data_IF_919601165031
#
_entry.id   IF_919601165031
#
_cell.length_a   1.000
_cell.length_b   1.000
_cell.length_c   1.000
_cell.angle_alpha   90.00
_cell.angle_beta   90.00
_cell.angle_gamma   90.00
#
_symmetry.space_group_name_H-M   'P 1'
#
loop_
_entity.id
_entity.type
_entity.pdbx_description
1 polymer ?
#
# COMPACT_ATOMS: atom_id res chain seq x y z
N UNK A 1 35.17 -58.26 -51.39
CA UNK A 1 34.79 -59.20 -50.67
C UNK A 1 34.77 -58.17 -49.43
N UNK A 2 34.13 -57.01 -48.99
CA UNK A 2 34.27 -56.34 -48.14
C UNK A 2 32.86 -55.93 -47.40
N UNK A 3 32.65 -56.89 -46.21
CA UNK A 3 32.02 -56.64 -45.71
C UNK A 3 31.39 -55.21 -44.77
N UNK A 4 30.28 -54.34 -44.54
CA UNK A 4 29.78 -53.25 -43.94
C UNK A 4 30.04 -52.95 -42.16
N UNK A 5 30.71 -52.03 -42.00
CA UNK A 5 30.56 -52.12 -40.70
C UNK A 5 29.35 -51.48 -40.11
N UNK A 6 28.30 -52.16 -38.94
CA UNK A 6 27.55 -51.28 -38.82
C UNK A 6 28.19 -50.32 -37.17
N UNK A 7 27.33 -48.91 -37.85
CA UNK A 7 27.84 -47.89 -36.59
C UNK A 7 26.58 -48.08 -35.79
N UNK A 8 26.11 -48.57 -34.31
CA UNK A 8 25.17 -48.73 -33.32
C UNK A 8 24.90 -46.86 -32.75
N UNK A 9 24.51 -46.34 -32.94
CA UNK A 9 24.33 -44.97 -32.68
C UNK A 9 23.33 -45.23 -31.13
N UNK A 10 24.35 -44.96 -29.92
CA UNK A 10 23.81 -45.07 -28.78
C UNK A 10 22.75 -43.67 -28.28
N UNK A 11 21.85 -43.64 -28.81
CA UNK A 11 20.94 -42.48 -27.86
C UNK A 11 20.54 -42.22 -26.41
N UNK A 12 21.32 -41.49 -25.79
CA UNK A 12 21.46 -40.65 -24.48
C UNK A 12 19.73 -40.59 -24.36
N UNK A 13 18.83 -40.94 -23.66
CA UNK A 13 17.58 -40.35 -23.49
C UNK A 13 18.04 -40.24 -22.06
N UNK A 14 18.49 -38.74 -21.71
CA UNK A 14 17.96 -38.01 -20.73
C UNK A 14 16.63 -38.22 -20.27
N UNK A 15 16.33 -38.94 -19.46
CA UNK A 15 15.15 -39.00 -18.68
C UNK A 15 15.02 -37.52 -17.81
N UNK A 16 14.75 -36.33 -17.82
CA UNK A 16 14.25 -35.15 -16.86
C UNK A 16 13.78 -36.03 -15.41
N UNK A 17 14.08 -36.16 -14.74
CA UNK A 17 13.53 -36.67 -13.36
C UNK A 17 13.07 -34.99 -12.84
N UNK A 18 12.04 -34.93 -13.49
CA UNK A 18 10.80 -33.85 -12.54
C UNK A 18 10.74 -34.79 -11.07
N UNK A 19 11.05 -34.41 -9.76
CA UNK A 19 10.95 -34.56 -8.60
C UNK A 19 10.06 -33.57 -8.43
N UNK A 20 8.31 -34.68 -9.30
CA UNK A 20 7.14 -33.64 -9.01
C UNK A 20 7.31 -33.62 -7.16
N UNK A 21 7.04 -32.90 -6.52
CA UNK A 21 7.48 -32.78 -4.81
C UNK A 21 5.22 -32.50 -4.65
N UNK A 22 5.05 -34.00 -4.62
CA UNK A 22 3.38 -33.68 -4.44
C UNK A 22 2.85 -32.68 -3.34
N UNK A 23 1.97 -31.89 -3.25
CA UNK A 23 1.63 -31.39 -1.96
C UNK A 23 1.28 -32.14 -1.10
N UNK A 24 1.75 -32.08 -0.12
CA UNK A 24 1.51 -32.93 1.36
C UNK A 24 0.09 -32.53 1.88
N UNK A 25 -0.43 -31.56 1.55
CA UNK A 25 -1.76 -31.78 2.44
C UNK A 25 -2.76 -30.95 1.33
N UNK A 26 -4.00 -31.08 1.19
CA UNK A 26 -5.14 -30.75 0.50
C UNK A 26 -6.33 -29.85 1.16
N UNK A 27 -6.52 -28.56 0.82
CA UNK A 27 -7.26 -27.89 1.68
C UNK A 27 -8.65 -27.60 0.66
N UNK A 28 -10.07 -27.96 0.89
CA UNK A 28 -11.10 -27.27 0.32
C UNK A 28 -11.90 -26.60 1.12
N UNK A 29 -12.27 -24.97 0.26
CA UNK A 29 -12.58 -23.87 0.63
C UNK A 29 -13.57 -23.10 -0.31
N UNK A 30 -14.71 -22.58 0.20
CA UNK A 30 -15.32 -21.67 -0.41
C UNK A 30 -14.31 -20.69 -1.45
N UNK A 31 -13.49 -19.69 -0.89
CA UNK A 31 -12.87 -18.80 -0.86
C UNK A 31 -11.54 -18.52 -0.46
N UNK A 32 -10.42 -18.90 -1.35
CA UNK A 32 -9.10 -18.64 -0.89
C UNK A 32 -8.54 -17.15 -1.19
N UNK A 33 -7.56 -16.17 -0.34
CA UNK A 33 -7.70 -14.98 -0.45
C UNK A 33 -6.45 -15.27 -0.43
N UNK A 34 -5.23 -14.64 -1.18
CA UNK A 34 -3.91 -14.30 -1.36
C UNK A 34 -3.93 -12.57 -0.70
N UNK A 35 -3.14 -12.95 0.48
CA UNK A 35 -3.06 -11.52 0.81
C UNK A 35 -3.82 -11.31 1.95
N UNK A 36 -2.86 -10.92 3.18
CA UNK A 36 -3.85 -10.67 4.64
C UNK A 36 -3.44 -9.26 5.01
N UNK A 37 -3.63 -8.21 3.70
CA UNK A 37 -3.58 -7.05 4.17
C UNK A 37 -5.05 -6.59 4.84
N UNK A 38 -5.26 -5.23 4.63
CA UNK A 38 -6.13 -4.91 5.45
C UNK A 38 -7.53 -5.33 4.61
N UNK A 39 -7.36 -5.22 2.83
CA UNK A 39 -8.20 -5.75 2.10
C UNK A 39 -9.13 -7.32 2.27
N UNK A 40 -7.61 -8.03 2.40
CA UNK A 40 -8.13 -9.14 2.49
C UNK A 40 -8.19 -9.74 3.64
N UNK A 41 -7.73 -9.35 5.06
CA UNK A 41 -8.49 -9.42 6.23
C UNK A 41 -9.87 -9.40 6.76
N UNK A 42 -10.00 -8.45 5.99
CA UNK A 42 -11.65 -8.10 6.34
C UNK A 42 -12.33 -8.85 5.19
N UNK A 43 -12.15 -8.61 4.37
CA UNK A 43 -12.98 -9.74 3.71
C UNK A 43 -13.04 -11.30 3.95
N UNK A 44 -11.78 -11.65 4.60
CA UNK A 44 -12.19 -12.97 5.01
C UNK A 44 -13.39 -13.07 6.59
N UNK A 45 -12.53 -12.17 7.41
CA UNK A 45 -13.51 -11.84 8.79
C UNK A 45 -14.92 -11.67 8.14
N UNK A 46 -15.72 -11.01 7.28
CA UNK A 46 -17.12 -10.59 6.69
C UNK A 46 -17.32 -12.52 5.97
N UNK A 47 -16.77 -12.58 5.23
CA UNK A 47 -17.10 -14.00 4.35
C UNK A 47 -17.20 -15.26 5.38
N UNK A 48 -16.38 -15.22 6.37
CA UNK A 48 -16.32 -16.30 7.58
C UNK A 48 -17.64 -15.51 8.70
N UNK A 49 -17.68 -14.76 9.34
CA UNK A 49 -18.52 -14.26 10.39
C UNK A 49 -19.43 -14.19 9.72
N UNK A 50 -19.76 -13.67 9.10
CA UNK A 50 -21.17 -12.38 8.11
C UNK A 50 -22.12 -13.44 7.24
N UNK A 51 -21.45 -14.39 6.43
CA UNK A 51 -21.50 -15.22 5.27
C UNK A 51 -21.30 -16.75 5.34
N UNK A 52 -20.98 -17.16 6.85
CA UNK A 52 -21.13 -18.15 6.48
C UNK A 52 -20.35 -19.07 5.66
N UNK A 53 -19.12 -18.38 5.22
CA UNK A 53 -18.68 -19.28 3.98
C UNK A 53 -16.78 -19.51 4.67
N UNK A 54 -16.69 -20.84 4.57
CA UNK A 54 -15.56 -21.47 4.34
C UNK A 54 -14.31 -20.43 3.70
N UNK A 55 -13.46 -20.12 4.44
CA UNK A 55 -12.18 -19.28 4.23
C UNK A 55 -10.90 -20.19 3.83
N UNK A 56 -9.68 -19.68 2.97
CA UNK A 56 -7.85 -19.80 3.84
C UNK A 56 -7.48 -17.87 3.25
N UNK A 57 -6.76 -17.64 4.18
CA UNK A 57 -5.79 -16.57 3.93
C UNK A 57 -4.54 -17.00 3.91
N UNK A 58 -3.82 -16.85 2.62
CA UNK A 58 -2.23 -16.68 1.99
C UNK A 58 -1.46 -15.80 2.85
N UNK A 59 -0.53 -15.77 3.61
CA UNK A 59 0.16 -14.06 3.78
C UNK A 59 1.59 -14.62 3.89
N UNK A 60 2.19 -13.46 2.98
CA UNK A 60 3.83 -14.04 2.80
C UNK A 60 4.39 -13.77 3.61
N UNK A 61 4.14 -13.11 5.01
CA UNK A 61 4.45 -12.53 6.18
C UNK A 61 4.06 -13.10 7.59
N UNK A 62 4.41 -13.46 8.54
CA UNK A 62 4.41 -13.92 9.81
C UNK A 62 3.61 -13.78 10.20
N UNK A 63 2.81 -12.19 10.01
CA UNK A 63 1.45 -11.85 10.51
C UNK A 63 0.44 -11.11 9.31
N UNK A 64 -0.82 -11.10 9.73
CA UNK A 64 -1.53 -9.99 8.86
C UNK A 64 -1.73 -8.51 9.09
N UNK A 65 -1.96 -7.93 8.28
CA UNK A 65 -2.54 -6.31 8.58
C UNK A 65 -1.14 -5.90 7.77
N UNK A 66 -0.67 -6.05 6.61
CA UNK A 66 -0.13 -5.86 5.19
C UNK A 66 0.68 -4.46 5.49
N UNK A 67 0.18 -3.20 5.43
CA UNK A 67 0.83 -2.15 5.07
C UNK A 67 0.46 -1.05 6.80
N UNK A 68 0.15 -2.05 8.25
CA UNK A 68 0.31 -1.80 9.19
C UNK A 68 1.46 -2.22 9.78
N UNK A 69 2.31 -1.52 10.63
CA UNK A 69 3.42 -1.92 11.35
C UNK A 69 3.45 -1.07 12.51
N UNK A 70 3.64 -1.83 13.82
CA UNK A 70 3.67 -1.56 15.00
C UNK A 70 4.96 -1.72 15.54
N UNK A 71 5.92 -0.91 16.25
CA UNK A 71 7.21 -0.67 17.12
C UNK A 71 6.92 -0.95 18.61
N UNK A 72 6.90 -1.68 19.12
CA UNK A 72 7.01 -1.80 20.78
C UNK A 72 8.47 -1.31 21.00
N UNK A 73 8.55 -0.08 21.60
CA UNK A 73 9.66 -0.53 22.44
C UNK A 73 10.04 -0.91 23.67
N UNK A 74 11.29 -2.18 23.78
CA UNK A 74 11.45 -2.82 25.15
C UNK A 74 11.70 -1.92 25.94
N UNK A 75 12.61 -1.03 25.92
CA UNK A 75 12.94 -0.17 27.43
C UNK A 75 12.03 0.52 28.00
N UNK A 76 10.99 1.02 26.99
CA UNK A 76 10.09 1.99 27.85
C UNK A 76 8.75 1.66 27.80
N UNK A 77 8.27 0.33 27.01
CA UNK A 77 7.05 -0.47 26.64
C UNK A 77 6.05 0.48 25.70
N UNK A 78 6.48 1.45 25.54
CA UNK A 78 5.50 2.25 24.55
C UNK A 78 5.88 1.65 23.10
N UNK A 79 4.39 2.03 22.77
CA UNK A 79 3.97 1.37 20.99
C UNK A 79 4.00 2.56 20.22
N UNK A 80 4.50 2.20 18.84
CA UNK A 80 4.66 3.47 17.94
C UNK A 80 4.29 2.97 16.58
N UNK A 81 3.01 3.77 15.99
CA UNK A 81 3.09 3.13 14.47
C UNK A 81 3.50 4.19 13.71
N UNK A 82 4.44 3.25 12.73
CA UNK A 82 5.11 4.06 11.73
C UNK A 82 4.88 3.64 10.52
N UNK A 83 4.06 2.40 10.04
CA UNK A 83 2.84 2.38 8.78
C UNK A 83 1.69 3.01 8.74
N UNK A 84 0.74 2.46 8.97
CA UNK A 84 -0.43 3.07 9.10
C UNK A 84 -0.90 4.01 10.47
N UNK A 85 -1.17 4.99 10.53
CA UNK A 85 -1.19 5.77 11.49
C UNK A 85 -2.33 6.31 12.16
N UNK A 86 -4.01 6.30 11.60
CA UNK A 86 -4.81 6.62 11.72
C UNK A 86 -5.94 5.74 10.87
N UNK A 87 -7.24 5.91 11.63
CA UNK A 87 -8.26 5.78 10.47
C UNK A 87 -9.25 6.94 10.11
N UNK A 88 -9.69 7.31 8.92
CA UNK A 88 -10.72 8.12 8.72
C UNK A 88 -11.86 7.38 8.93
N UNK A 89 -13.06 8.00 9.73
CA UNK A 89 -14.14 7.76 10.34
C UNK A 89 -14.83 7.63 9.02
N UNK A 90 -14.66 6.14 8.80
CA UNK A 90 -15.73 6.18 7.51
C UNK A 90 -16.82 5.26 7.51
N UNK A 91 -17.97 5.38 7.18
CA UNK A 91 -19.58 4.44 7.55
C UNK A 91 -18.67 2.62 7.74
N UNK A 92 -19.24 2.26 8.97
CA UNK A 92 -18.97 1.17 9.14
C UNK A 92 -17.35 0.89 9.97
N UNK A 93 -16.75 1.52 9.50
CA UNK A 93 -15.01 1.44 9.71
C UNK A 93 -15.22 1.39 11.27
N UNK A 94 -15.58 2.06 12.02
CA UNK A 94 -15.14 2.01 13.75
C UNK A 94 -16.00 0.79 14.47
N UNK A 95 -17.33 0.27 13.83
CA UNK A 95 -18.04 -0.30 14.04
C UNK A 95 -17.10 -1.92 14.16
N UNK A 96 -16.41 -2.28 12.61
CA UNK A 96 -15.91 -3.65 12.15
C UNK A 96 -14.44 -3.40 13.32
N UNK A 97 -13.67 -2.40 14.05
CA UNK A 97 -12.69 -2.46 15.28
C UNK A 97 -13.09 -2.62 16.00
N UNK A 98 -14.50 -2.25 16.57
CA UNK A 98 -15.18 -2.10 17.96
C UNK A 98 -15.92 -4.25 18.07
N UNK A 99 -15.70 -4.34 16.96
CA UNK A 99 -16.37 -5.93 17.19
C UNK A 99 -15.16 -7.09 17.65
N UNK A 100 -14.02 -6.13 17.70
CA UNK A 100 -13.06 -7.46 18.29
C UNK A 100 -12.98 -6.67 19.44
N UNK A 101 -13.82 -6.13 20.47
CA UNK A 101 -13.23 -5.48 21.73
C UNK A 101 -11.88 -4.91 21.92
N UNK A 102 -11.60 -4.42 20.90
CA UNK A 102 -10.88 -3.02 20.99
C UNK A 102 -11.62 -1.41 20.87
N UNK A 103 -10.82 -0.87 21.90
CA UNK A 103 -11.40 0.40 22.47
C UNK A 103 -10.53 1.54 21.42
N UNK A 104 -11.48 2.48 21.18
CA UNK A 104 -10.90 3.37 20.02
C UNK A 104 -10.77 4.80 20.33
N UNK A 105 -9.91 5.74 20.18
CA UNK A 105 -9.76 7.38 20.66
C UNK A 105 -9.17 7.98 19.29
N UNK A 106 -9.89 9.25 19.45
CA UNK A 106 -9.42 10.28 18.36
C UNK A 106 -7.73 10.66 18.39
N UNK A 107 -7.02 10.86 17.52
CA UNK A 107 -5.90 10.70 17.47
C UNK A 107 -5.37 12.32 18.09
N UNK A 108 -4.27 11.84 18.86
CA UNK A 108 -3.90 12.95 19.95
C UNK A 108 -2.40 12.99 18.73
N UNK A 109 -1.80 14.50 18.38
CA UNK A 109 -0.88 14.49 18.37
C UNK A 109 0.32 15.68 18.94
N UNK A 110 1.75 14.47 18.80
CA UNK A 110 2.60 15.25 19.32
C UNK A 110 2.44 16.46 19.33
N UNK A 111 2.95 17.81 19.93
CA UNK A 111 3.51 19.04 18.85
C UNK A 111 5.13 18.94 18.70
N UNK A 112 5.22 18.96 17.84
CA UNK A 112 7.31 18.64 17.48
C UNK A 112 7.17 20.52 16.56
N UNK A 113 8.99 20.26 17.16
CA UNK A 113 9.75 21.60 16.48
C UNK A 113 9.63 21.10 15.13
N UNK A 114 9.29 21.62 14.17
CA UNK A 114 9.50 21.22 12.49
C UNK A 114 10.60 22.05 12.25
N UNK A 115 11.57 21.73 11.62
CA UNK A 115 12.27 22.23 10.82
C UNK A 115 12.91 21.90 9.45
N UNK A 116 12.80 22.96 8.33
CA UNK A 116 12.65 22.38 7.15
C UNK A 116 13.89 22.36 6.40
N UNK A 117 14.65 21.49 5.75
CA UNK A 117 15.86 21.09 5.40
C UNK A 117 15.97 20.48 3.90
N UNK A 118 16.70 20.96 3.20
CA UNK A 118 17.42 20.00 1.92
C UNK A 118 18.35 18.91 2.32
N UNK A 119 17.38 18.25 2.62
CA UNK A 119 18.26 16.35 2.80
C UNK A 119 19.45 15.87 1.76
N UNK A 120 19.64 16.16 0.31
CA UNK A 120 20.53 16.37 -0.66
C UNK A 120 21.49 17.08 0.17
N UNK A 121 22.17 17.68 0.35
CA UNK A 121 23.19 19.35 0.57
C UNK A 121 22.97 19.30 2.62
N UNK A 122 21.59 19.04 3.54
CA UNK A 122 22.14 18.91 5.10
C UNK A 122 21.58 20.12 5.40
N UNK A 123 21.33 21.10 4.23
CA UNK A 123 21.13 22.66 4.87
C UNK A 123 19.76 22.75 5.43
N UNK A 124 19.95 23.97 6.35
CA UNK A 124 18.32 24.35 6.32
C UNK A 124 17.66 25.02 5.28
N UNK A 125 16.41 25.21 4.81
CA UNK A 125 15.70 25.95 3.45
C UNK A 125 15.11 26.99 4.27
N UNK A 126 14.69 28.02 3.71
CA UNK A 126 14.17 29.20 4.08
C UNK A 126 12.36 28.85 3.90
N UNK A 127 12.11 27.33 3.29
CA UNK A 127 10.85 27.10 3.57
C UNK A 127 10.05 27.38 4.63
N UNK A 128 8.31 27.65 4.45
CA UNK A 128 7.46 27.91 5.84
C UNK A 128 6.29 27.49 4.80
N UNK A 129 5.22 26.62 5.54
CA UNK A 129 4.19 26.14 4.81
C UNK A 129 3.12 27.54 4.71
N UNK A 130 2.61 27.30 3.95
CA UNK A 130 1.62 28.67 3.56
C UNK A 130 0.82 29.00 4.98
N UNK A 131 0.45 30.28 5.34
CA UNK A 131 -0.22 30.27 6.16
C UNK A 131 -1.62 29.25 6.56
N UNK A 132 -1.97 29.16 7.79
CA UNK A 132 -2.95 28.31 8.18
C UNK A 132 -4.62 28.73 7.77
N UNK A 133 -4.75 29.74 7.59
CA UNK A 133 -6.24 30.29 6.73
C UNK A 133 -6.12 29.65 5.34
N UNK A 134 -5.24 30.51 4.91
CA UNK A 134 -5.00 29.88 3.13
C UNK A 134 -4.99 28.45 2.81
N UNK A 135 -4.45 27.59 3.32
CA UNK A 135 -4.19 25.91 3.90
C UNK A 135 -5.83 25.72 3.44
N UNK A 136 -6.08 26.13 4.72
CA UNK A 136 -7.92 26.16 5.17
C UNK A 136 -8.55 26.20 3.93
N UNK A 137 -8.65 27.67 3.75
CA UNK A 137 -9.29 27.86 2.38
C UNK A 137 -9.25 27.30 0.90
N UNK A 138 -8.16 27.00 0.79
CA UNK A 138 -7.89 25.98 -0.47
C UNK A 138 -8.30 24.53 -0.63
N UNK A 139 -7.80 23.89 0.97
CA UNK A 139 -8.66 22.70 0.85
C UNK A 139 -9.70 22.47 0.70
N UNK A 140 -10.97 23.88 1.37
CA UNK A 140 -12.00 23.71 1.43
C UNK A 140 -12.58 23.82 -0.33
N UNK A 141 -12.08 24.70 -1.22
CA UNK A 141 -11.92 24.69 -2.51
C UNK A 141 -11.81 23.35 -3.18
N UNK A 142 -10.43 22.75 -2.72
CA UNK A 142 -10.10 21.40 -2.88
C UNK A 142 -11.28 20.41 -2.88
N UNK A 143 -11.69 20.34 -1.38
CA UNK A 143 -12.90 19.14 -1.19
C UNK A 143 -13.99 19.21 -2.01
N UNK A 144 -14.75 21.13 -2.67
CA UNK A 144 -15.63 20.73 -3.25
C UNK A 144 -15.59 20.37 -4.82
N UNK A 145 -13.94 20.70 -5.45
CA UNK A 145 -13.42 19.93 -6.74
C UNK A 145 -13.88 18.27 -6.68
N UNK A 146 -12.79 17.49 -5.20
CA UNK A 146 -13.17 16.13 -4.99
C UNK A 146 -14.54 15.76 -4.61
N UNK A 147 -15.51 16.69 -4.24
CA UNK A 147 -16.75 15.77 -3.95
C UNK A 147 -17.59 15.57 -5.95
N UNK A 148 -17.43 17.07 -6.99
CA UNK A 148 -17.32 16.25 -7.99
C UNK A 148 -17.63 15.10 -8.17
N UNK A 149 -16.36 14.62 -7.85
CA UNK A 149 -15.91 13.22 -9.11
C UNK A 149 -15.92 11.76 -7.50
N UNK A 150 -16.54 12.28 -6.54
CA UNK A 150 -16.62 11.30 -4.81
C UNK A 150 -17.18 10.18 -5.46
N UNK A 151 -18.09 9.87 -6.18
CA UNK A 151 -18.93 8.49 -6.40
C UNK A 151 -18.37 7.70 -7.24
N UNK A 152 -17.81 8.09 -8.18
CA UNK A 152 -16.39 7.97 -9.28
C UNK A 152 -15.84 7.28 -9.10
N UNK A 153 -14.87 7.85 -7.94
CA UNK A 153 -13.80 7.20 -7.93
C UNK A 153 -13.82 6.35 -6.24
N UNK A 154 -14.64 6.85 -5.37
CA UNK A 154 -14.59 6.08 -3.81
C UNK A 154 -15.97 5.41 -3.82
N UNK A 155 -16.14 4.23 -3.28
CA UNK A 155 -15.21 3.52 -3.09
C UNK A 155 -14.86 2.85 -3.71
N UNK A 156 -15.39 2.59 -4.95
CA UNK A 156 -14.47 2.05 -6.47
C UNK A 156 -14.78 2.88 -7.32
N UNK A 157 -14.27 2.61 -8.75
CA UNK A 157 -14.20 2.58 -10.13
C UNK A 157 -15.72 1.96 -10.58
N UNK A 158 -16.46 1.77 -10.10
CA UNK A 158 -17.84 0.82 -10.98
C UNK A 158 -18.49 2.34 -11.67
N UNK A 159 -18.60 3.37 -11.24
CA UNK A 159 -19.27 4.17 -11.72
C UNK A 159 -18.25 5.61 -12.41
N UNK A 160 -16.98 4.93 -12.28
CA UNK A 160 -16.09 6.22 -13.05
C UNK A 160 -16.73 6.00 -14.91
N UNK A 161 -16.51 6.87 -15.87
CA UNK A 161 -16.91 7.55 -16.72
C UNK A 161 -16.26 6.29 -17.71
N UNK A 162 -16.68 5.78 -19.03
CA UNK A 162 -16.22 5.21 -19.91
C UNK A 162 -15.88 6.18 -21.11
N UNK A 163 -14.99 5.49 -21.86
CA UNK A 163 -14.74 6.01 -22.87
C UNK A 163 -15.66 6.89 -23.98
N UNK A 164 -16.86 6.07 -24.20
CA UNK A 164 -18.41 6.74 -24.69
C UNK A 164 -19.01 7.74 -24.46
N UNK A 165 -18.94 8.00 -22.82
CA UNK A 165 -19.24 9.80 -22.72
C UNK A 165 -18.02 10.62 -22.22
N UNK A 166 -16.92 10.06 -22.18
CA UNK A 166 -15.73 10.65 -22.15
C UNK A 166 -15.24 10.83 -20.78
N UNK A 167 -13.66 10.78 -20.61
CA UNK A 167 -13.34 10.74 -18.70
C UNK A 167 -13.28 12.33 -19.06
N UNK A 168 -13.68 12.84 -17.32
CA UNK A 168 -13.31 14.34 -17.49
C UNK A 168 -11.96 14.83 -17.60
N UNK A 169 -11.48 16.20 -18.36
CA UNK A 169 -10.03 16.41 -18.44
C UNK A 169 -9.49 16.96 -16.77
N UNK A 170 -10.04 17.01 -15.64
CA UNK A 170 -9.83 17.39 -14.59
C UNK A 170 -9.08 16.47 -14.02
N UNK A 171 -9.71 14.97 -14.55
CA UNK A 171 -8.91 13.71 -13.89
C UNK A 171 -7.80 13.32 -14.31
N UNK A 172 -7.40 13.39 -15.61
CA UNK A 172 -6.99 12.87 -16.65
C UNK A 172 -5.63 14.03 -16.34
N UNK A 173 -5.54 15.17 -16.45
CA UNK A 173 -4.68 16.37 -16.28
C UNK A 173 -3.85 15.97 -14.64
N UNK A 174 -2.81 16.37 -15.33
CA UNK A 174 -1.30 16.51 -14.28
C UNK A 174 -1.95 17.42 -13.05
N UNK A 175 -1.73 17.51 -11.99
CA UNK A 175 -1.68 17.70 -10.39
C UNK A 175 -1.24 19.34 -10.54
N UNK A 176 -0.03 19.33 -11.19
CA UNK A 176 0.36 20.50 -11.01
C UNK A 176 -0.91 21.65 -12.09
N UNK A 177 -1.17 21.62 -12.84
CA UNK A 177 -1.55 21.89 -13.63
C UNK A 177 -3.20 22.17 -12.84
N UNK A 178 -3.69 21.27 -12.65
CA UNK A 178 -5.28 21.17 -11.89
C UNK A 178 -4.99 22.22 -10.29
N UNK A 179 -3.69 22.01 -9.62
CA UNK A 179 -3.55 23.13 -8.45
C UNK A 179 -3.53 24.32 -9.38
N UNK A 180 -2.76 24.91 -10.57
CA UNK A 180 -2.89 26.43 -10.85
C UNK A 180 -4.31 26.60 -11.28
N UNK A 181 -5.04 25.63 -12.21
CA UNK A 181 -5.67 26.07 -13.02
C UNK A 181 -6.97 26.51 -12.03
N UNK A 182 -7.31 25.69 -10.59
CA UNK A 182 -8.13 26.08 -9.99
C UNK A 182 -7.59 27.05 -8.47
N UNK A 183 -6.46 27.29 -8.37
CA UNK A 183 -6.21 28.30 -7.21
C UNK A 183 -5.81 27.59 -6.24
N UNK A 184 -5.58 26.07 -6.02
CA UNK A 184 -5.52 25.73 -4.39
C UNK A 184 -3.75 25.32 -4.26
N UNK A 185 -2.96 26.13 -4.54
CA UNK A 185 -1.78 25.81 -4.83
C UNK A 185 -1.31 25.26 -2.87
N UNK A 186 -1.71 26.50 -2.32
CA UNK A 186 -2.00 26.45 -0.83
C UNK A 186 -1.99 25.04 -0.24
N UNK A 187 -2.68 24.24 -0.54
CA UNK A 187 -3.28 22.97 -0.41
C UNK A 187 -2.28 22.21 -0.50
N UNK A 188 -1.59 22.36 -1.27
CA UNK A 188 -0.40 20.95 -2.27
C UNK A 188 0.81 20.43 -1.17
N UNK A 189 1.07 21.35 -0.10
CA UNK A 189 2.24 21.17 0.43
C UNK A 189 1.59 20.29 1.60
N UNK A 190 -0.27 20.69 2.11
CA UNK A 190 -0.56 19.37 3.15
C UNK A 190 -1.00 18.22 2.29
N UNK A 191 -0.91 17.72 1.12
CA UNK A 191 -1.83 16.91 0.50
C UNK A 191 -0.19 16.02 -0.05
N UNK A 192 0.79 16.91 0.00
CA UNK A 192 1.68 15.88 -0.10
C UNK A 192 2.77 15.76 0.78
N UNK A 193 2.46 15.80 2.36
CA UNK A 193 2.90 15.78 3.36
C UNK A 193 2.05 14.39 3.80
N UNK A 194 0.92 14.29 3.89
CA UNK A 194 -0.44 12.90 3.83
C UNK A 194 -0.09 11.62 3.13
N UNK A 195 0.47 12.42 1.79
CA UNK A 195 -0.19 11.18 0.58
C UNK A 195 0.57 11.18 -0.45
N UNK A 196 1.65 12.24 -0.34
CA UNK A 196 2.56 11.93 -1.44
C UNK A 196 4.06 11.92 -0.79
N UNK A 197 3.78 11.84 0.15
CA UNK A 197 5.17 10.83 1.04
C UNK A 197 5.37 9.39 0.11
N UNK A 198 3.78 8.97 -0.24
CA UNK A 198 3.74 8.03 -1.01
C UNK A 198 3.39 7.49 -2.47
N UNK A 199 3.56 8.69 -3.04
CA UNK A 199 2.92 8.75 -4.46
C UNK A 199 4.45 9.10 -5.21
N UNK A 200 4.61 8.65 -6.29
CA UNK A 200 5.47 9.08 -7.33
C UNK A 200 4.86 10.27 -7.72
N UNK A 201 6.09 11.29 -7.80
CA UNK A 201 5.73 12.21 -8.46
C UNK A 201 4.82 13.00 -8.50
N UNK A 202 4.10 13.16 -7.06
CA UNK A 202 2.77 13.84 -7.25
C UNK A 202 2.18 14.88 -7.85
N UNK A 203 3.36 15.56 -8.32
CA UNK A 203 2.71 17.19 -8.98
C UNK A 203 2.39 16.81 -10.86
N UNK A 204 3.59 15.73 -10.84
CA UNK A 204 2.69 14.75 -12.63
C UNK A 204 2.05 13.91 -13.11
N UNK A 205 1.03 13.66 -11.62
CA UNK A 205 0.46 12.50 -11.59
C UNK A 205 -0.69 13.11 -12.10
N UNK A 206 -1.69 12.28 -13.14
CA UNK A 206 -3.29 12.67 -13.37
C UNK A 206 -3.72 12.55 -11.78
N UNK A 207 -4.94 13.85 -11.71
CA UNK A 207 -5.50 14.31 -10.81
C UNK A 207 -6.63 13.02 -10.01
N UNK A 208 -6.92 12.38 -10.95
CA UNK A 208 -7.59 11.07 -10.81
C UNK A 208 -7.02 10.17 -9.43
N UNK A 209 -5.49 10.28 -9.63
CA UNK A 209 -4.71 9.17 -8.39
C UNK A 209 -4.18 10.25 -7.34
N UNK A 210 -4.58 11.26 -7.18
CA UNK A 210 -4.25 12.40 -6.11
C UNK A 210 -5.56 12.57 -5.17
N UNK A 211 -7.28 12.82 -6.23
CA UNK A 211 -8.13 12.57 -5.70
C UNK A 211 -8.19 11.13 -4.85
N UNK A 212 -7.90 10.24 -5.60
CA UNK A 212 -7.80 8.61 -5.01
C UNK A 212 -7.57 8.69 -3.39
N UNK A 213 -5.82 8.96 -3.40
CA UNK A 213 -4.90 9.42 -2.18
C UNK A 213 -5.46 10.36 -1.03
N UNK A 214 -6.11 11.64 -1.88
CA UNK A 214 -6.32 12.21 -0.90
C UNK A 214 -7.52 13.22 -1.39
N UNK A 215 -8.32 12.07 -1.57
CA UNK A 215 -9.79 12.69 -1.90
C UNK A 215 -10.79 13.39 -0.80
N UNK A 216 -12.51 13.10 -1.54
CA UNK A 216 -13.15 14.14 -0.26
C UNK A 216 -12.96 13.20 1.31
N UNK A 217 -13.07 12.12 1.50
CA UNK A 217 -13.24 11.48 2.58
C UNK A 217 -11.71 11.90 3.61
N UNK A 218 -10.52 12.42 3.44
CA UNK A 218 -9.21 13.08 4.17
C UNK A 218 -9.35 13.72 4.12
N UNK A 219 -10.21 14.52 3.02
CA UNK A 219 -10.19 16.25 2.96
C UNK A 219 -11.18 16.72 4.02
N UNK A 220 -12.49 16.11 4.18
CA UNK A 220 -12.96 16.16 5.14
C UNK A 220 -12.86 16.14 6.72
N UNK A 221 -11.63 14.29 6.98
CA UNK A 221 -10.93 14.59 7.88
C UNK A 221 -10.21 15.81 8.48
N UNK A 222 -9.46 16.58 7.11
CA UNK A 222 -8.53 17.55 7.94
C UNK A 222 -8.87 18.75 7.99
N UNK A 223 -10.23 18.75 7.68
CA UNK A 223 -10.73 19.97 7.27
C UNK A 223 -11.61 20.43 9.13
N UNK A 224 -11.55 18.84 9.73
CA UNK A 224 -12.58 18.76 11.08
C UNK A 224 -13.77 18.14 10.59
N UNK A 225 -14.42 18.18 9.58
CA UNK A 225 -15.60 17.95 9.22
C UNK A 225 -16.13 16.03 9.70
N UNK A 226 -14.90 15.32 9.61
CA UNK A 226 -15.58 13.93 10.12
C UNK A 226 -14.10 13.43 10.43
N UNK A 227 -14.12 12.81 11.87
CA UNK A 227 -13.29 12.30 12.52
C UNK A 227 -12.69 11.14 12.04
N UNK A 228 -11.14 10.86 12.96
CA UNK A 228 -10.63 9.77 12.71
C UNK A 228 -10.63 9.68 14.08
N UNK A 229 -10.12 7.70 14.09
CA UNK A 229 -9.79 7.01 15.57
C UNK A 229 -8.72 5.97 15.13
N UNK A 230 -8.06 5.60 16.18
CA UNK A 230 -6.98 4.66 16.50
C UNK A 230 -7.22 3.92 17.46
N UNK A 231 -6.81 2.85 17.87
CA UNK A 231 -6.65 2.49 19.30
C UNK A 231 -5.86 2.64 20.20
N UNK A 232 -7.02 2.83 21.31
CA UNK A 232 -6.60 3.14 22.41
C UNK A 232 -5.32 2.73 22.97
N UNK A 233 -4.47 1.50 22.56
CA UNK A 233 -2.78 1.10 22.91
C UNK A 233 -1.99 1.70 22.12
N UNK A 234 -2.47 2.33 20.75
CA UNK A 234 -1.52 2.97 19.94
C UNK A 234 -1.00 2.25 19.55
N UNK A 235 -1.26 1.35 18.91
CA UNK A 235 -0.85 -0.42 17.98
C UNK A 235 -1.86 -0.93 17.50
N UNK A 236 -1.89 -0.35 15.87
CA UNK A 236 -2.68 -0.67 15.28
C UNK A 236 -2.43 -1.74 14.81
N UNK A 237 -1.71 -2.81 14.93
CA UNK A 237 -1.48 -4.01 15.10
C UNK A 237 -2.49 -4.83 15.87
N UNK A 238 -3.02 -4.15 16.84
CA UNK A 238 -3.72 -4.89 17.74
C UNK A 238 -5.48 -5.85 17.15
N UNK A 239 -5.59 -5.13 15.97
CA UNK A 239 -6.58 -5.20 15.08
C UNK A 239 -6.57 -6.42 14.39
N UNK A 240 -5.26 -6.50 13.86
CA UNK A 240 -4.93 -7.68 12.97
C UNK A 240 -4.86 -8.64 13.73
N UNK A 241 -3.74 -8.50 15.09
CA UNK A 241 -3.62 -9.39 15.71
C UNK A 241 -4.94 -10.56 16.65
N UNK A 242 -6.15 -9.83 16.57
CA UNK A 242 -7.38 -10.03 16.65
C UNK A 242 -8.12 -10.51 15.47
N UNK A 243 -7.60 -10.07 14.64
CA UNK A 243 -8.60 -11.07 13.25
C UNK A 243 -7.49 -12.56 13.13
N UNK A 244 -6.46 -11.99 13.55
CA UNK A 244 -5.35 -13.59 13.18
C UNK A 244 -5.57 -14.60 14.34
N UNK A 245 -6.22 -14.59 15.08
CA UNK A 245 -7.11 -14.97 16.82
C UNK A 245 -8.22 -15.74 15.65
N UNK A 246 -8.97 -14.78 15.51
CA UNK A 246 -10.59 -15.16 15.08
C UNK A 246 -9.89 -15.92 14.16
N UNK A 247 -9.42 -15.97 13.38
CA UNK A 247 -9.52 -16.74 11.59
C UNK A 247 -8.59 -17.93 12.08
N UNK A 248 -7.73 -17.97 13.13
CA UNK A 248 -6.54 -19.19 13.67
C UNK A 248 -6.16 -20.21 12.47
N UNK A 249 -6.47 -21.32 12.02
CA UNK A 249 -5.98 -22.33 11.47
C UNK A 249 -6.13 -21.79 9.88
N UNK A 250 -7.28 -21.20 9.50
CA UNK A 250 -7.89 -20.85 8.31
C UNK A 250 -6.19 -19.51 7.63
N UNK A 251 -5.20 -19.32 8.26
CA UNK A 251 -4.19 -18.32 7.99
C UNK A 251 -3.11 -19.18 7.85
N UNK A 252 -2.58 -19.27 6.48
CA UNK A 252 -1.15 -19.86 6.13
C UNK A 252 -0.07 -18.46 6.15
N UNK A 253 0.59 -18.88 7.24
CA UNK A 253 1.23 -17.83 7.09
C UNK A 253 3.13 -17.90 6.50
N UNK A 254 3.59 -16.58 6.20
CA UNK A 254 5.26 -17.04 5.83
C UNK A 254 5.00 -18.65 4.26
N UNK A 255 3.70 -17.92 3.65
CA UNK A 255 3.27 -18.55 2.41
C UNK A 255 3.15 -17.84 1.33
N UNK A 256 3.60 -18.35 0.20
CA UNK A 256 3.25 -17.66 -1.38
C UNK A 256 2.64 -18.77 -2.18
N UNK A 257 1.78 -18.24 -2.56
CA UNK A 257 0.77 -18.64 -4.42
C UNK A 257 2.43 -19.06 -5.20
N UNK A 258 2.79 -20.78 -5.60
CA UNK A 258 3.42 -21.04 -6.82
C UNK A 258 3.14 -21.01 -7.91
N UNK A 259 1.90 -21.51 -8.09
CA UNK A 259 1.19 -21.96 -8.96
C UNK A 259 -0.54 -21.77 -9.11
N UNK A 260 -1.19 -21.33 -10.05
CA UNK A 260 -2.78 -21.67 -9.97
C UNK A 260 -2.97 -21.98 -11.34
N UNK A 261 -4.33 -22.75 -10.88
CA UNK A 261 -5.03 -22.96 -12.40
C UNK A 261 -6.56 -22.30 -11.83
N UNK A 262 -6.72 -21.97 -12.67
CA UNK A 262 -8.24 -20.68 -12.64
C UNK A 262 -8.73 -20.88 -13.47
N UNK A 263 -10.31 -21.63 -13.61
CA UNK A 263 -11.38 -21.86 -14.78
C UNK A 263 -12.66 -21.14 -14.01
N UNK A 264 -13.74 -21.05 -14.98
CA UNK A 264 -15.44 -21.01 -14.21
C UNK A 264 -15.80 -20.72 -13.12
N UNK A 265 -15.50 -22.71 -12.62
CA UNK A 265 -15.99 -23.42 -12.14
C UNK A 265 -15.00 -23.39 -10.66
N UNK A 266 -13.51 -22.97 -10.79
CA UNK A 266 -12.98 -22.82 -9.51
C UNK A 266 -12.00 -22.27 -9.92
N UNK A 267 -11.20 -22.76 -8.41
CA UNK A 267 -9.11 -22.73 -8.79
C UNK A 267 -8.63 -23.42 -7.62
N UNK A 268 -7.93 -24.30 -8.68
CA UNK A 268 -6.78 -24.81 -7.53
C UNK A 268 -5.47 -23.86 -7.65
N UNK A 269 -5.03 -23.48 -5.86
CA UNK A 269 -3.58 -22.82 -5.81
C UNK A 269 -2.68 -23.64 -5.05
N UNK A 270 -1.33 -23.97 -6.03
CA UNK A 270 -0.29 -24.51 -4.95
C UNK A 270 0.43 -23.57 -4.16
N UNK A 271 0.00 -23.51 -2.81
CA UNK A 271 0.83 -22.67 -2.02
C UNK A 271 2.23 -23.35 -1.21
N UNK A 272 3.37 -22.62 -1.42
CA UNK A 272 4.55 -23.05 -0.91
C UNK A 272 5.04 -22.03 0.73
N UNK A 273 5.07 -22.23 1.56
CA UNK A 273 5.34 -22.07 2.75
C UNK A 273 7.01 -21.93 3.38
N UNK A 274 7.68 -21.03 3.97
CA UNK A 274 8.94 -20.61 4.27
C UNK A 274 9.67 -21.70 4.27
N UNK A 275 9.46 -23.08 4.97
CA UNK A 275 9.88 -24.49 5.19
C UNK A 275 9.77 -25.44 4.38
N UNK A 276 9.56 -24.72 2.82
CA UNK A 276 8.92 -25.01 1.57
C UNK A 276 7.78 -26.82 1.79
N UNK A 277 7.09 -26.46 2.69
CA UNK A 277 6.18 -27.61 2.67
C UNK A 277 5.06 -27.04 1.71
N UNK A 278 4.32 -27.75 0.73
CA UNK A 278 3.45 -27.12 -0.40
C UNK A 278 2.02 -27.81 -0.01
N UNK A 279 1.23 -27.03 0.14
CA UNK A 279 -0.37 -26.88 0.53
C UNK A 279 -0.64 -26.40 -1.05
N UNK A 280 -1.69 -27.77 -1.60
CA UNK A 280 -3.47 -27.72 -2.70
C UNK A 280 -4.21 -26.91 -2.18
N UNK A 281 -4.99 -25.84 -2.20
CA UNK A 281 -5.67 -25.15 -1.93
C UNK A 281 -7.18 -25.48 -2.98
N UNK A 282 -8.04 -25.88 -2.71
CA UNK A 282 -8.90 -26.37 -3.91
C UNK A 282 -9.95 -25.12 -3.07
N UNK A 283 -10.30 -24.34 -4.49
CA UNK A 283 -11.70 -23.06 -4.10
C UNK A 283 -12.60 -22.90 -5.20
N UNK A 284 -14.09 -22.15 -4.56
CA UNK A 284 -14.63 -21.98 -5.61
C UNK A 284 -14.55 -20.60 -6.39
N UNK A 285 -13.97 -19.81 -5.69
CA UNK A 285 -13.35 -18.53 -5.67
C UNK A 285 -11.99 -17.94 -5.22
N UNK A 286 -11.15 -16.95 -5.99
CA UNK A 286 -10.11 -16.92 -5.21
C UNK A 286 -10.30 -15.43 -5.24
N UNK A 287 -9.48 -14.13 -4.40
CA UNK A 287 -9.66 -13.34 -3.69
C UNK A 287 -8.02 -12.46 -3.53
N UNK A 288 -7.04 -12.12 -5.11
CA UNK A 288 -6.50 -11.27 -4.54
C UNK A 288 -6.43 -9.67 -4.06
N UNK A 289 -5.27 -9.53 -3.33
CA UNK A 289 -6.05 -8.47 -2.32
C UNK A 289 -4.42 -7.94 -2.14
N UNK A 290 -3.65 -7.55 -3.33
CA UNK A 290 -2.18 -7.03 -3.41
C UNK A 290 -1.85 -6.61 -4.10
N UNK A 291 -1.25 -5.75 -4.32
CA UNK A 291 -1.03 -4.40 -5.39
C UNK A 291 -0.99 -5.62 -7.13
N UNK A 292 -1.76 -5.05 -8.01
CA UNK A 292 -1.64 -6.53 -9.43
C UNK A 292 -0.03 -6.32 -9.85
N UNK A 293 1.11 -5.76 -9.70
CA UNK A 293 2.12 -5.83 -10.40
C UNK A 293 2.53 -7.26 -11.06
N UNK A 294 3.24 -7.08 -12.62
CA UNK A 294 3.70 -8.76 -12.71
C UNK A 294 4.24 -9.39 -11.93
N UNK A 295 4.89 -8.75 -10.82
CA UNK A 295 6.09 -9.40 -9.72
C UNK A 295 5.45 -10.63 -8.62
N UNK A 296 4.45 -8.97 -8.58
CA UNK A 296 3.21 -9.73 -7.36
C UNK A 296 2.78 -10.93 -7.92
N UNK A 297 2.36 -10.83 -8.98
CA UNK A 297 1.40 -11.61 -9.79
C UNK A 297 1.80 -13.26 -10.25
N UNK A 298 3.18 -13.32 -10.22
CA UNK A 298 4.18 -14.68 -10.24
C UNK A 298 3.44 -15.70 -9.09
N UNK A 299 3.34 -16.50 -10.13
CA UNK A 299 2.13 -17.98 -9.07
C UNK A 299 0.74 -17.96 -8.75
N UNK A 300 0.31 -16.28 -9.81
CA UNK A 300 -1.39 -16.32 -9.60
C UNK A 300 -2.07 -17.09 -10.97
N UNK A 301 -1.41 -17.14 -12.24
CA UNK A 301 -1.82 -17.87 -13.38
C UNK A 301 -2.78 -16.78 -13.95
N UNK A 302 -2.24 -15.49 -14.08
CA UNK A 302 -2.83 -14.59 -15.23
C UNK A 302 -2.64 -14.61 -16.72
N UNK A 303 -3.46 -14.52 -17.19
CA UNK A 303 -3.41 -14.74 -18.69
C UNK A 303 -3.21 -13.12 -19.64
N UNK A 304 -3.02 -13.72 -20.81
CA UNK A 304 -2.63 -12.61 -21.77
C UNK A 304 -3.58 -11.26 -21.70
N UNK A 305 -5.02 -11.35 -21.37
CA UNK A 305 -5.37 -10.05 -21.21
C UNK A 305 -5.27 -9.14 -19.97
N UNK A 306 -5.15 -10.00 -18.85
CA UNK A 306 -4.64 -9.58 -17.58
C UNK A 306 -3.52 -9.00 -17.77
N UNK A 307 -2.79 -9.69 -18.18
CA UNK A 307 -0.97 -9.43 -18.73
C UNK A 307 -1.01 -7.81 -19.29
N UNK A 308 -1.76 -7.59 -20.21
CA UNK A 308 -1.78 -6.66 -21.09
C UNK A 308 -2.63 -5.44 -20.06
N UNK A 309 -3.36 -5.62 -19.18
CA UNK A 309 -3.72 -4.80 -18.57
C UNK A 309 -2.79 -4.54 -17.30
N UNK A 310 -2.32 -5.10 -16.63
CA UNK A 310 -1.38 -4.89 -15.46
C UNK A 310 -0.24 -4.33 -15.76
N UNK A 311 0.60 -4.71 -16.91
CA UNK A 311 2.12 -4.60 -17.54
C UNK A 311 1.91 -2.71 -17.62
N UNK A 312 0.50 -1.78 -17.69
CA UNK A 312 0.38 -0.45 -17.96
C UNK A 312 0.78 -0.06 -16.52
N UNK A 313 1.02 -0.16 -15.25
CA UNK A 313 1.01 -0.16 -13.93
C UNK A 313 2.45 0.74 -14.06
N UNK A 314 2.26 1.71 -13.27
CA UNK A 314 3.70 2.29 -12.80
C UNK A 314 3.32 2.16 -11.20
N UNK A 315 4.90 2.16 -10.31
CA UNK A 315 4.15 2.96 -8.93
C UNK A 315 5.34 3.35 -8.24
N UNK A 316 5.62 3.83 -7.22
CA UNK A 316 6.38 4.00 -5.90
C UNK A 316 6.59 2.49 -5.31
N UNK A 317 8.11 2.69 -4.88
CA UNK A 317 8.21 1.67 -3.74
C UNK A 317 8.02 2.64 -2.39
N UNK A 318 7.58 2.16 -1.47
CA UNK A 318 7.82 2.85 -0.10
C UNK A 318 8.13 2.02 1.39
N UNK A 319 9.07 2.72 1.84
CA UNK A 319 9.67 2.33 3.02
C UNK A 319 8.91 3.30 4.11
N UNK A 320 8.97 2.41 5.28
CA UNK A 320 8.58 2.84 6.65
C UNK A 320 10.04 2.43 8.08
N UNK A 321 10.35 3.19 8.33
CA UNK A 321 11.51 2.82 9.72
C UNK A 321 11.44 3.56 11.09
N UNK A 322 11.55 2.53 11.85
CA UNK A 322 11.88 3.51 13.55
C UNK A 322 13.28 3.71 13.46
N UNK A 323 13.96 4.80 13.53
CA UNK A 323 15.62 4.61 13.77
C UNK A 323 15.62 5.61 15.42
N UNK A 324 16.88 5.35 15.48
CA UNK A 324 17.61 5.86 16.35
C UNK A 324 19.06 6.15 17.03
N UNK A 325 19.05 7.83 17.42
CA UNK A 325 20.43 7.80 17.53
C UNK A 325 20.63 8.77 18.65
N UNK A 326 21.83 8.84 19.71
CA UNK A 326 21.47 9.39 20.65
C UNK A 326 21.77 11.19 20.43
N UNK A 327 22.14 11.31 19.27
CA UNK A 327 22.73 13.19 18.84
C UNK A 327 20.90 13.62 18.44
N UNK A 328 20.10 12.61 17.93
CA UNK A 328 19.00 13.35 17.85
C UNK A 328 18.22 13.96 18.67
N UNK A 329 17.57 15.48 18.33
CA UNK A 329 17.58 15.71 19.89
C UNK A 329 15.56 15.65 20.00
N UNK A 330 15.33 15.12 21.48
CA UNK A 330 13.77 15.00 21.58
C UNK A 330 12.50 16.27 20.72
N UNK A 331 11.75 16.25 20.84
CA UNK A 331 10.40 17.02 20.03
C UNK A 331 10.57 17.49 18.87
N UNK A 332 11.49 17.07 18.19
CA UNK A 332 11.68 17.45 16.60
C UNK A 332 11.05 16.82 15.57
N UNK A 333 10.42 17.65 14.72
CA UNK A 333 10.80 16.76 13.39
C UNK A 333 11.64 17.19 12.10
N UNK A 334 12.47 16.74 11.73
CA UNK A 334 12.94 17.40 10.55
C UNK A 334 12.33 17.01 9.05
N UNK A 335 12.23 17.48 8.48
CA UNK A 335 11.27 17.29 6.82
C UNK A 335 11.76 18.09 5.96
N UNK A 336 11.34 16.85 4.55
CA UNK A 336 12.52 17.37 3.72
C UNK A 336 12.20 18.56 2.77
N UNK A 337 12.48 18.49 2.28
CA UNK A 337 12.55 20.02 1.01
C UNK A 337 13.54 20.84 0.13
N UNK A 338 12.85 20.66 -1.31
CA UNK A 338 13.93 20.78 -1.74
C UNK A 338 13.28 22.35 -2.55
N UNK A 339 14.78 23.37 -2.40
CA UNK A 339 14.94 25.04 -2.72
C UNK A 339 14.66 24.85 -4.68
N UNK A 340 14.64 24.08 -5.10
CA UNK A 340 14.78 24.38 -6.41
C UNK A 340 13.69 24.04 -6.86
N UNK A 341 12.59 22.91 -6.51
CA UNK A 341 11.48 22.55 -7.51
C UNK A 341 10.21 23.51 -6.62
N UNK A 342 9.35 23.11 -6.98
CA UNK A 342 8.16 24.16 -7.50
C UNK A 342 7.18 23.57 -6.00
N UNK A 343 6.92 24.78 -4.91
CA UNK A 343 6.59 24.10 -3.66
C UNK A 343 7.41 23.76 -2.60
N UNK A 344 8.99 23.41 -3.07
CA UNK A 344 10.00 22.75 -2.82
C UNK A 344 9.76 21.45 -2.31
N UNK A 345 8.70 20.39 -2.97
CA UNK A 345 8.94 18.89 -2.88
C UNK A 345 9.81 18.74 -3.62
N UNK A 346 10.50 17.32 -2.94
CA UNK A 346 11.55 16.94 -3.19
C UNK A 346 10.95 15.90 -4.33
N UNK A 347 12.24 15.62 -5.05
CA UNK A 347 11.99 14.65 -6.28
C UNK A 347 12.82 13.68 -5.68
N UNK A 348 11.86 11.97 -6.47
CA UNK A 348 12.59 10.42 -6.01
C UNK A 348 14.17 10.99 -6.41
N UNK A 349 14.78 9.65 -5.86
CA UNK A 349 14.26 9.12 -4.03
C UNK A 349 14.60 9.96 -3.27
N UNK A 350 13.79 9.66 -2.14
CA UNK A 350 13.69 11.03 -0.67
C UNK A 350 13.26 10.17 -0.08
N UNK A 351 14.10 10.95 1.39
CA UNK A 351 13.69 10.56 2.76
C UNK A 351 12.67 11.70 3.36
N UNK A 352 11.73 11.47 3.23
CA UNK A 352 10.58 12.53 3.39
C UNK A 352 10.63 13.55 5.20
N UNK A 353 10.97 12.50 5.94
CA UNK A 353 11.33 13.70 7.38
C UNK A 353 11.70 12.56 8.11
N UNK A 354 11.99 12.86 9.36
CA UNK A 354 12.43 12.67 10.69
C UNK A 354 11.54 13.09 11.53
N UNK A 355 10.68 12.43 12.26
CA UNK A 355 9.59 12.55 12.96
C UNK A 355 9.74 11.82 14.51
N UNK A 356 10.06 12.53 15.15
CA UNK A 356 10.03 12.41 16.87
C UNK A 356 9.00 11.13 16.75
N UNK A 357 9.12 10.25 17.70
CA UNK A 357 7.73 9.59 18.38
C UNK A 357 7.45 9.39 19.74
N UNK A 358 9.20 9.84 20.18
CA UNK A 358 9.12 9.64 22.08
C UNK A 358 10.76 8.70 22.36
N UNK A 359 11.03 8.66 23.68
CA UNK A 359 12.73 8.20 23.55
C UNK A 359 13.45 9.04 23.00
N UNK A 360 14.25 7.66 22.36
CA UNK A 360 15.48 8.32 21.37
C UNK A 360 14.58 7.87 19.68
N UNK A 361 13.35 7.67 19.76
CA UNK A 361 13.07 6.65 18.61
C UNK A 361 12.09 8.32 17.42
N UNK A 362 12.86 8.26 16.51
CA UNK A 362 12.21 8.47 15.26
C UNK A 362 11.39 7.63 14.38
N UNK A 363 10.40 7.46 13.61
CA UNK A 363 10.15 7.51 12.19
C UNK A 363 10.37 8.54 11.07
N UNK A 364 10.85 7.41 10.20
CA UNK A 364 11.32 7.45 8.51
C UNK A 364 10.20 7.11 7.59
N UNK A 365 10.20 7.64 6.55
CA UNK A 365 9.25 7.13 5.36
C UNK A 365 10.22 7.63 4.05
N UNK A 366 10.27 6.70 3.66
CA UNK A 366 11.21 6.58 2.07
C UNK A 366 10.14 6.37 1.04
N UNK A 367 10.89 7.29 -0.23
CA UNK A 367 9.98 6.93 -1.27
C UNK A 367 11.12 6.77 -2.72
N UNK A 368 10.58 5.86 -3.04
CA UNK A 368 11.63 5.87 -4.58
C UNK A 368 10.85 5.47 -5.75
N UNK A 369 11.16 5.40 -6.94
CA UNK A 369 10.53 4.59 -8.05
C UNK A 369 11.33 3.15 -7.94
N UNK A 370 10.54 2.64 -8.88
CA UNK A 370 10.27 0.93 -9.11
C UNK A 370 11.11 0.16 -8.63
N UNK A 371 12.35 0.27 -9.35
CA UNK A 371 13.66 0.06 -9.19
C UNK A 371 14.43 0.07 -7.99
N UNK A 372 13.63 1.23 -6.76
CA UNK A 372 14.42 1.69 -5.46
C UNK A 372 13.89 0.30 -4.61
N UNK A 373 15.32 -0.20 -4.13
CA UNK A 373 14.80 -1.28 -3.30
C UNK A 373 15.57 -1.21 -1.68
N UNK A 374 14.70 -1.98 -0.60
CA UNK A 374 15.20 -1.22 0.84
C UNK A 374 16.34 -1.43 1.14
N UNK A 375 17.56 -1.76 0.43
CA UNK A 375 18.51 -1.62 0.84
C UNK A 375 19.28 -0.16 0.54
N UNK A 376 18.68 0.33 -0.69
CA UNK A 376 19.20 1.56 -1.14
C UNK A 376 17.96 2.68 -0.13
N UNK A 377 17.19 2.34 0.33
CA UNK A 377 16.14 3.27 1.01
C UNK A 377 16.81 2.93 2.68
N UNK A 378 17.58 2.51 2.88
CA UNK A 378 18.04 2.30 4.97
C UNK A 378 19.41 2.95 4.28
N UNK A 379 19.97 3.13 3.27
CA UNK A 379 21.48 3.87 3.10
C UNK A 379 21.36 5.44 2.80
N UNK A 380 20.06 5.87 2.10
CA UNK A 380 19.62 6.92 1.76
C UNK A 380 19.20 7.24 3.40
N UNK A 381 18.67 6.83 3.82
CA UNK A 381 18.12 7.73 5.26
C UNK A 381 19.41 7.45 5.96
N UNK A 382 20.44 6.57 6.26
CA UNK A 382 22.09 6.85 7.03
C UNK A 382 22.52 7.88 6.27
N UNK A 383 22.61 7.99 4.82
CA UNK A 383 23.08 9.21 4.16
C UNK A 383 22.49 10.76 4.60
N UNK A 384 21.63 10.31 4.56
CA UNK A 384 20.56 12.19 4.28
C UNK A 384 20.87 12.56 6.05
N UNK A 385 20.72 11.64 6.95
CA UNK A 385 21.39 11.76 8.39
C UNK A 385 22.56 11.94 8.50
N UNK A 386 23.84 11.74 7.95
CA UNK A 386 24.88 12.04 7.16
C UNK A 386 24.81 13.34 7.22
N UNK A 387 24.40 13.79 6.07
CA UNK A 387 24.30 15.48 5.44
C UNK A 387 24.24 16.43 6.37
N UNK A 388 22.76 16.12 7.17
CA UNK A 388 22.04 16.99 8.45
C UNK A 388 22.85 17.13 8.82
N UNK A 389 23.79 16.42 9.84
CA UNK A 389 24.99 16.53 10.81
C UNK A 389 25.99 17.32 10.59
N UNK A 390 26.41 16.89 9.33
CA UNK A 390 28.01 17.28 8.78
C UNK A 390 27.40 19.27 8.26
N UNK A 391 26.00 19.48 7.88
CA UNK A 391 25.95 20.77 7.73
C UNK A 391 25.51 21.41 8.90
N UNK A 392 25.30 20.80 10.56
CA UNK A 392 24.25 21.57 11.40
C UNK A 392 23.70 21.45 11.63
N UNK A 393 22.49 21.25 10.87
CA UNK A 393 21.09 21.06 10.93
C UNK A 393 20.80 20.43 12.02
N UNK A 394 21.58 19.05 12.42
CA UNK A 394 21.36 18.19 13.49
C UNK A 394 22.56 18.41 14.59
N UNK A 395 22.69 17.88 15.19
CA UNK A 395 23.88 17.90 16.30
C UNK A 395 24.76 16.58 15.28
N UNK A 396 26.12 16.64 16.08
CA UNK A 396 27.13 16.10 15.71
C UNK A 396 26.85 14.44 16.24
N UNK A 397 27.03 13.56 15.11
CA UNK A 397 26.50 12.09 14.74
C UNK A 397 27.82 11.73 16.39
N UNK A 398 28.95 12.01 15.94
CA UNK A 398 30.05 11.17 16.68
C UNK A 398 30.35 9.92 15.87
N UNK A 399 30.75 8.95 16.94
CA UNK A 399 31.19 7.52 16.07
C UNK A 399 30.26 7.00 16.00
N UNK A 400 29.07 7.03 16.75
CA UNK A 400 27.90 6.10 16.80
C UNK A 400 27.17 6.06 15.40
N UNK A 401 26.19 4.84 15.19
CA UNK A 401 25.78 4.38 14.02
C UNK A 401 24.67 4.82 14.38
N UNK A 402 23.85 5.08 13.10
CA UNK A 402 22.05 4.78 13.52
C UNK A 402 21.54 3.90 13.21
N UNK A 403 20.72 3.40 14.68
CA UNK A 403 20.18 2.19 14.76
C UNK A 403 19.19 2.06 13.95
N UNK A 404 18.31 1.06 12.99
CA UNK A 404 17.24 0.96 12.41
C UNK A 404 16.42 0.00 13.38
N UNK A 405 15.62 0.22 14.40
CA UNK A 405 15.22 -0.64 15.11
C UNK A 405 14.03 -1.19 14.74
N UNK A 406 13.19 -0.89 14.05
CA UNK A 406 11.69 -1.26 12.83
C UNK A 406 11.77 -0.83 11.56
N UNK A 407 11.59 -1.97 10.63
CA UNK A 407 11.72 -1.38 9.34
C UNK A 407 10.72 -2.10 8.20
N UNK A 408 9.84 -1.68 7.66
CA UNK A 408 8.96 -2.03 6.83
C UNK A 408 8.82 -1.64 5.49
N UNK A 409 8.75 -2.79 4.81
CA UNK A 409 8.52 -2.94 3.08
C UNK A 409 7.44 -3.07 2.81
N UNK A 410 7.00 -1.65 2.26
CA UNK A 410 5.61 -2.12 1.81
C UNK A 410 5.47 -2.19 0.09
N UNK A 411 6.45 -2.34 0.02
CA UNK A 411 7.09 -2.31 -1.94
C UNK A 411 5.70 -1.57 -2.63
N UNK A 412 5.45 -1.88 -3.97
CA UNK A 412 4.47 -1.40 -4.48
C UNK A 412 3.34 -0.67 -4.13
N UNK A 413 3.59 1.30 -4.11
CA UNK A 413 1.92 1.26 -3.48
C UNK A 413 1.70 2.84 -4.65
N UNK A 414 0.46 2.75 -4.74
CA UNK A 414 -0.12 4.02 -5.49
C UNK A 414 0.40 3.92 -7.04
N UNK A 415 -0.31 2.53 -7.54
CA UNK A 415 -0.55 1.95 -9.31
C UNK A 415 -1.43 3.07 -9.63
N UNK A 416 -0.42 3.43 -11.14
CA UNK A 416 -1.30 4.65 -11.72
C UNK A 416 -1.28 3.96 -13.12
N UNK A 417 -1.50 5.31 -14.02
CA UNK A 417 -1.23 4.90 -15.18
C UNK A 417 -1.10 6.81 -15.95
N UNK A 418 -0.87 6.78 -17.54
CA UNK A 418 -0.92 8.06 -17.85
C UNK A 418 -2.42 8.78 -17.97
N UNK A 419 -2.52 9.55 -18.25
CA UNK A 419 -3.45 10.37 -18.61
C UNK A 419 -4.40 9.74 -19.81
N UNK A 420 -3.53 9.46 -20.53
CA UNK A 420 -3.57 8.80 -22.09
C UNK A 420 -4.44 7.40 -22.05
N UNK A 421 -3.47 6.82 -21.23
CA UNK A 421 -4.03 5.48 -20.83
C UNK A 421 -5.39 5.37 -20.08
N UNK A 422 -6.08 6.30 -19.29
CA UNK A 422 -6.97 6.57 -18.54
C UNK A 422 -8.38 6.97 -19.80
N UNK A 423 -7.47 7.65 -20.67
CA UNK A 423 -9.10 8.32 -22.04
C UNK A 423 -8.80 7.18 -22.81
N UNK A 424 -8.03 5.91 -23.12
CA UNK A 424 -7.88 4.76 -23.56
C UNK A 424 -9.11 3.90 -23.18
N UNK A 425 -9.68 4.16 -21.75
CA UNK A 425 -10.50 3.38 -21.21
C UNK A 425 -9.51 2.11 -20.04
N UNK A 426 -8.54 2.71 -19.40
CA UNK A 426 -7.80 1.83 -18.61
C UNK A 426 -8.58 1.42 -17.44
N UNK A 427 -9.41 2.19 -17.04
CA UNK A 427 -10.16 1.70 -15.82
C UNK A 427 -11.90 0.64 -16.57
N UNK A 428 -12.60 1.16 -16.93
CA UNK A 428 -13.32 0.03 -17.60
C UNK A 428 -12.61 -1.41 -17.98
N UNK A 429 -11.05 -1.54 -18.61
CA UNK A 429 -10.54 -2.58 -18.62
C UNK A 429 -10.12 -3.40 -17.71
N UNK A 430 -9.59 -2.66 -16.50
CA UNK A 430 -9.34 -3.25 -15.19
C UNK A 430 -10.32 -3.59 -14.66
N UNK A 431 -11.49 -2.72 -14.82
CA UNK A 431 -12.74 -3.54 -13.84
C UNK A 431 -13.85 -4.45 -14.61
N UNK A 432 -13.46 -4.55 -15.91
CA UNK A 432 -13.86 -5.91 -16.85
C UNK A 432 -12.52 -7.55 -16.08
N UNK A 433 -11.96 -6.95 -15.59
CA UNK A 433 -10.89 -8.24 -15.18
C UNK A 433 -11.67 -9.01 -13.94
N UNK A 434 -13.03 -8.36 -12.81
CA UNK A 434 -13.29 -8.41 -12.11
C UNK A 434 -14.55 -10.39 -11.75
N UNK A 435 -14.22 -11.14 -11.46
CA UNK A 435 -15.16 -12.80 -11.63
C UNK A 435 -14.57 -13.13 -12.35
N UNK A 436 -13.36 -13.04 -13.85
CA UNK A 436 -13.23 -13.32 -14.59
C UNK A 436 -12.38 -14.76 -14.27
N UNK A 437 -12.73 -16.25 -14.62
CA UNK A 437 -11.87 -17.50 -14.07
C UNK A 437 -11.85 -17.26 -12.73
N UNK A 438 -13.33 -17.38 -11.93
CA UNK A 438 -13.52 -17.22 -10.95
C UNK A 438 -12.81 -16.46 -9.71
N UNK A 439 -12.00 -15.36 -10.47
CA UNK A 439 -11.21 -14.44 -9.42
C UNK A 439 -11.79 -13.05 -9.52
N UNK A 440 -11.53 -12.32 -8.09
CA UNK A 440 -11.84 -11.60 -7.89
C UNK A 440 -10.34 -10.31 -7.23
N UNK A 441 -10.29 -9.16 -7.43
CA UNK A 441 -9.14 -8.27 -7.03
C UNK A 441 -9.78 -7.62 -6.26
N UNK A 442 -9.08 -6.70 -5.36
CA UNK A 442 -9.46 -5.61 -3.85
C UNK A 442 -8.08 -5.13 -3.72
N UNK A 443 -7.39 -4.49 -3.25
CA UNK A 443 -6.88 -3.48 -2.78
C UNK A 443 -6.78 -1.81 -3.52
N UNK A 444 -5.57 -1.27 -3.22
CA UNK A 444 -4.91 -0.10 -3.54
C UNK A 444 -5.40 0.34 -5.08
N UNK A 445 -5.19 -0.67 -5.92
CA UNK A 445 -5.08 -0.45 -7.30
C UNK A 445 -6.71 -0.53 -7.94
N UNK A 446 -7.65 -0.99 -7.09
CA UNK A 446 -9.21 -1.00 -7.58
C UNK A 446 -9.87 0.02 -6.37
N UNK A 447 -9.36 1.01 -5.56
CA UNK A 447 -9.66 1.93 -4.82
C UNK A 447 -9.18 3.14 -4.49
N UNK A 448 -8.76 2.95 -3.10
CA UNK A 448 -7.73 4.02 -2.31
C UNK A 448 -7.04 3.16 -1.68
N UNK A 449 -5.57 3.79 -1.53
CA UNK A 449 -5.18 3.07 -0.37
C UNK A 449 -5.38 3.58 1.38
N UNK A 450 -6.48 3.74 1.80
CA UNK A 450 -6.56 4.12 2.66
C UNK A 450 -7.87 3.08 3.53
N UNK A 451 -7.25 2.43 4.37
CA UNK A 451 -7.73 1.05 4.98
C UNK A 451 -9.38 1.04 5.12
N UNK A 452 -10.27 2.47 5.54
CA UNK A 452 -11.62 2.42 6.19
C UNK A 452 -11.95 2.39 4.51
N UNK A 453 -12.05 2.94 3.60
CA UNK A 453 -12.46 3.17 2.22
C UNK A 453 -12.33 1.56 1.57
N UNK A 454 -11.13 0.70 1.72
CA UNK A 454 -10.95 -0.44 1.19
C UNK A 454 -11.73 -1.75 2.02
N UNK A 455 -12.40 -1.39 3.17
CA UNK A 455 -13.13 -1.74 3.53
C UNK A 455 -14.77 -1.81 3.36
N UNK A 456 -14.94 -0.73 2.86
CA UNK A 456 -16.06 -0.01 1.90
C UNK A 456 -15.90 -0.66 0.63
N UNK A 457 -14.73 -0.54 -0.20
CA UNK A 457 -14.86 -1.18 -1.14
C UNK A 457 -15.30 -2.95 -1.41
N UNK A 458 -15.15 -3.40 -0.11
CA UNK A 458 -15.22 -4.98 0.52
C UNK A 458 -16.55 -5.21 0.55
N UNK A 459 -17.16 -4.20 1.50
CA UNK A 459 -18.51 -3.90 1.55
C UNK A 459 -19.53 -4.15 0.39
N UNK A 460 -19.25 -2.80 -0.27
CA UNK A 460 -20.14 -2.30 -1.67
C UNK A 460 -20.47 -2.76 -2.78
N UNK A 461 -18.88 -3.44 -3.65
CA UNK A 461 -18.34 -3.97 -4.32
C UNK A 461 -17.93 -5.53 -4.27
N UNK A 462 -17.13 -5.71 -3.45
CA UNK A 462 -16.36 -7.13 -3.74
C UNK A 462 -17.49 -7.98 -2.96
N UNK A 463 -17.75 -7.92 -1.96
CA UNK A 463 -18.69 -9.10 -1.54
C UNK A 463 -20.19 -9.64 -1.97
N UNK A 464 -20.90 -8.31 -2.59
CA UNK A 464 -22.12 -8.70 -3.18
C UNK A 464 -21.83 -9.40 -4.63
N UNK A 465 -21.11 -9.19 -5.16
CA UNK A 465 -20.45 -9.79 -6.75
C UNK A 465 -20.08 -11.36 -6.14
N UNK A 466 -19.04 -11.43 -5.49
CA UNK A 466 -18.15 -12.59 -5.09
C UNK A 466 -19.49 -13.75 -4.49
N UNK A 467 -20.15 -13.14 -3.69
CA UNK A 467 -21.13 -14.00 -3.34
C UNK A 467 -22.88 -14.31 -4.13
N UNK A 468 -22.48 -13.57 -5.02
CA UNK A 468 -23.41 -13.69 -6.12
C UNK A 468 -23.33 -15.04 -6.87
N UNK A 469 -21.99 -15.36 -7.06
CA UNK A 469 -21.60 -16.31 -7.83
C UNK A 469 -20.84 -17.82 -6.68
N UNK A 470 -20.92 -17.59 -5.69
CA UNK A 470 -20.96 -18.68 -4.33
C UNK A 470 -22.46 -19.37 -4.45
#
# INVERSE_FOLDING_TARGET
MGTPALLGGFSLVVAAIITDCAASTVIDRDVVILGGGASGAHAAVRLREDYNKSVVVVEKQNRLGGHVASFTDPETGSSYDYGVNSYTDYPGAREFVVRFDIPVQTPTRLPLNTTYADFTTGHLTNYSLPPANETTAALRKYLELCEKYEDSIIPSYEAFPDTTVGIPEDLTMKFVDFAKKYQIEAAVPRIFQVTGLGMNDLLNQSTLYVMQAFGAPITRSFLGIVGSFFPVSRRNQDIYDAIAELLGSDVLYSSTAVETTRTEEGVEVLVQSADNTRTLIRAKKLVVSFEPTLDNLEGVGIDEEETTVFSKWKWSTVYAGVVSHPSLPSGFSYTNTDPKTWLSIPELPFVGRFDYLGGNNYRVLVTGGSEFTSLDARELVKNSLAKLAAAGTVPSLGDEPLEIKAWADHGAMHLHVSGDELDAGFVTDLYALQGRKSTFFTGGAWSAQFTTILWEFSNRFLLPRLLAEL
#
